data_IF_084587629513
#
_entry.id   IF_084587629513
#
_cell.length_a   1.000
_cell.length_b   1.000
_cell.length_c   1.000
_cell.angle_alpha   90.00
_cell.angle_beta   90.00
_cell.angle_gamma   90.00
#
_symmetry.space_group_name_H-M   'P 1'
#
loop_
_entity.id
_entity.type
_entity.pdbx_description
1 polymer ?
#
# COMPACT_ATOMS: atom_id res chain seq x y z
N UNK A 1 0.96 -11.83 16.35
CA UNK A 1 -0.25 -11.04 16.29
C UNK A 1 -1.09 -10.97 15.69
N UNK A 2 -1.99 -13.01 15.63
CA UNK A 2 -3.11 -12.99 14.41
C UNK A 2 -3.58 -14.10 14.48
N UNK A 3 -5.39 -13.52 13.61
CA UNK A 3 -5.82 -14.47 14.05
C UNK A 3 -6.34 -15.19 12.36
N UNK A 4 -6.26 -16.42 12.53
CA UNK A 4 -6.85 -17.12 11.29
C UNK A 4 -8.46 -16.84 11.06
N UNK A 5 -9.47 -16.03 10.56
CA UNK A 5 -10.63 -15.87 10.78
C UNK A 5 -11.43 -16.79 9.59
N UNK A 6 -10.86 -17.49 8.68
CA UNK A 6 -11.60 -18.53 7.23
C UNK A 6 -10.36 -18.91 6.77
N UNK A 7 -10.80 -19.65 5.53
CA UNK A 7 -10.04 -20.82 5.06
C UNK A 7 -8.69 -19.88 3.75
N UNK A 8 -9.06 -18.65 4.07
CA UNK A 8 -8.14 -17.79 3.33
C UNK A 8 -8.29 -16.24 4.03
N UNK A 9 -8.27 -16.06 5.00
CA UNK A 9 -8.59 -14.86 5.93
C UNK A 9 -7.98 -14.88 7.00
N UNK A 10 -7.23 -13.39 7.45
CA UNK A 10 -6.37 -13.56 8.49
C UNK A 10 -6.20 -12.29 8.79
N UNK A 11 -6.85 -11.53 10.58
CA UNK A 11 -6.53 -10.88 10.86
C UNK A 11 -5.39 -10.14 11.81
N UNK A 12 -4.41 -9.90 11.28
CA UNK A 12 -3.46 -8.96 11.84
C UNK A 12 -3.35 -7.82 12.05
N UNK A 13 -2.18 -7.37 12.98
CA UNK A 13 -1.77 -5.72 13.73
C UNK A 13 -0.76 -5.69 12.74
N UNK A 14 -0.72 -5.32 11.94
CA UNK A 14 0.40 -4.45 10.83
C UNK A 14 1.01 -3.13 11.50
N UNK A 15 0.90 -2.75 12.25
CA UNK A 15 1.40 -2.02 12.84
C UNK A 15 2.95 -2.07 13.58
N UNK A 16 2.71 -3.11 14.10
CA UNK A 16 3.93 -4.38 14.53
C UNK A 16 4.64 -4.95 13.47
N UNK A 17 5.92 -4.41 13.39
CA UNK A 17 6.50 -4.66 12.37
C UNK A 17 7.23 -6.39 12.21
N UNK A 18 6.96 -7.12 13.33
CA UNK A 18 7.40 -8.60 13.41
C UNK A 18 6.06 -9.01 13.23
N UNK A 19 4.60 -8.60 13.40
CA UNK A 19 3.94 -9.38 13.06
C UNK A 19 3.40 -9.31 11.31
N UNK A 20 3.96 -8.30 10.27
CA UNK A 20 4.41 -8.47 9.24
C UNK A 20 5.06 -10.12 8.10
N UNK A 21 5.78 -10.61 8.70
CA UNK A 21 6.65 -11.18 8.08
C UNK A 21 5.90 -12.58 8.58
N UNK A 22 5.13 -12.36 10.24
CA UNK A 22 4.14 -14.15 10.50
C UNK A 22 2.91 -14.30 9.82
N UNK A 23 2.67 -12.79 9.25
CA UNK A 23 1.05 -13.34 8.50
C UNK A 23 1.61 -12.79 6.73
N UNK A 24 2.55 -12.84 6.63
CA UNK A 24 2.79 -13.12 4.73
C UNK A 24 3.56 -15.06 5.25
N UNK A 25 4.11 -15.41 6.13
CA UNK A 25 4.42 -16.54 6.16
C UNK A 25 3.15 -17.42 6.43
N UNK A 26 2.08 -17.31 7.39
CA UNK A 26 0.86 -17.56 7.16
C UNK A 26 -0.10 -17.95 5.88
N UNK A 27 -0.12 -16.32 5.56
CA UNK A 27 -0.51 -16.07 4.03
C UNK A 27 0.20 -17.21 2.76
N UNK A 28 1.53 -17.32 2.76
CA UNK A 28 1.96 -18.20 1.81
C UNK A 28 1.41 -19.33 1.78
N UNK A 29 1.51 -20.30 3.23
CA UNK A 29 1.36 -21.40 3.15
C UNK A 29 -0.60 -21.94 2.42
N UNK A 30 -1.41 -20.41 2.34
CA UNK A 30 -2.27 -20.58 1.61
C UNK A 30 -2.22 -20.66 0.38
N UNK A 31 -1.32 -20.27 -0.02
CA UNK A 31 -0.85 -20.13 -1.40
C UNK A 31 0.08 -21.61 -1.86
N UNK A 32 0.07 -22.22 -1.18
CA UNK A 32 1.53 -23.66 -1.32
C UNK A 32 0.15 -24.65 -2.37
N UNK A 33 1.30 -25.13 -3.07
CA UNK A 33 0.57 -26.03 -4.74
C UNK A 33 0.14 -24.80 -5.35
N UNK A 34 -0.25 -23.92 -5.33
CA UNK A 34 -0.35 -22.51 -6.57
C UNK A 34 0.73 -22.41 -7.47
N UNK A 35 0.73 -23.30 -8.38
CA UNK A 35 1.53 -22.69 -9.53
C UNK A 35 1.30 -20.96 -10.25
N UNK A 36 2.21 -19.95 -9.74
CA UNK A 36 2.62 -19.03 -10.80
C UNK A 36 3.19 -18.99 -11.25
N UNK A 37 3.26 -18.03 -12.22
CA UNK A 37 4.31 -17.60 -13.39
C UNK A 37 4.75 -16.95 -13.10
N UNK A 38 4.33 -15.52 -12.53
CA UNK A 38 3.87 -14.35 -11.80
C UNK A 38 4.79 -14.57 -10.79
N UNK A 39 4.67 -15.09 -9.89
CA UNK A 39 5.19 -15.01 -8.59
C UNK A 39 3.84 -14.92 -7.61
N UNK A 40 4.11 -14.25 -6.39
CA UNK A 40 3.37 -14.21 -5.55
C UNK A 40 3.39 -12.13 -5.69
N UNK A 41 2.07 -11.39 -5.59
CA UNK A 41 1.79 -10.03 -5.19
C UNK A 41 1.50 -9.95 -3.88
N UNK A 42 1.80 -9.13 -3.03
CA UNK A 42 1.35 -8.24 -1.80
C UNK A 42 1.00 -7.03 -2.25
N UNK A 43 -0.33 -6.67 -1.87
CA UNK A 43 -0.86 -5.25 -2.38
C UNK A 43 -1.84 -5.10 -1.06
N UNK A 44 -1.62 -3.54 -0.87
CA UNK A 44 -1.45 -3.01 0.24
C UNK A 44 -1.96 -1.77 -0.06
N UNK A 45 -2.84 -1.41 0.71
CA UNK A 45 -3.44 0.43 0.91
C UNK A 45 -3.10 1.06 1.87
N UNK A 46 -3.31 2.08 1.27
CA UNK A 46 -2.88 3.39 2.37
C UNK A 46 -2.09 3.13 3.89
N UNK A 47 -0.96 2.79 3.67
CA UNK A 47 -0.02 2.12 3.88
C UNK A 47 0.85 3.09 4.80
N UNK A 48 0.63 4.15 4.50
CA UNK A 48 0.79 5.54 5.64
C UNK A 48 -0.24 5.97 7.10
N UNK A 49 -0.51 5.43 6.89
CA UNK A 49 -1.63 5.37 7.82
C UNK A 49 -0.81 4.37 9.25
N UNK A 50 -0.13 3.67 9.08
CA UNK A 50 0.60 3.18 10.01
C UNK A 50 1.61 4.21 10.66
N UNK A 51 1.66 4.93 9.62
CA UNK A 51 2.59 6.23 10.50
C UNK A 51 2.15 6.86 11.30
N UNK A 52 0.99 6.97 11.53
CA UNK A 52 0.24 7.45 13.15
C UNK A 52 0.35 7.04 14.09
N UNK A 53 1.06 5.67 14.43
CA UNK A 53 1.17 5.33 15.74
C UNK A 53 2.49 5.75 15.99
N UNK A 54 1.95 6.06 17.72
CA UNK A 54 3.27 7.16 18.40
C UNK A 54 4.38 6.36 18.34
N UNK A 55 3.73 4.89 18.93
CA UNK A 55 5.05 3.51 19.54
C UNK A 55 5.45 3.17 18.40
N UNK A 56 4.69 2.38 17.27
CA UNK A 56 5.74 2.06 16.29
C UNK A 56 5.54 2.92 14.86
N UNK A 57 5.22 4.05 14.72
CA UNK A 57 4.85 4.72 13.39
C UNK A 57 6.54 4.66 12.64
N UNK A 58 7.48 4.99 13.30
CA UNK A 58 8.84 4.88 13.22
C UNK A 58 9.29 3.34 12.27
N UNK A 59 9.31 2.84 13.22
CA UNK A 59 9.54 1.23 12.91
C UNK A 59 9.06 0.49 11.83
N UNK A 60 7.83 0.85 11.64
CA UNK A 60 6.95 0.07 10.63
C UNK A 60 7.58 0.90 9.31
N UNK A 61 7.79 2.16 9.25
CA UNK A 61 7.96 2.59 7.92
C UNK A 61 9.78 2.48 7.46
N UNK A 62 10.04 2.39 8.73
CA UNK A 62 11.63 1.67 8.34
C UNK A 62 11.40 -0.28 7.51
N UNK A 63 10.45 -0.92 8.40
CA UNK A 63 10.27 -2.07 7.82
C UNK A 63 9.55 -2.06 6.38
N UNK A 64 8.88 -0.84 5.47
CA UNK A 64 8.03 -0.96 4.43
C UNK A 64 9.51 -0.38 3.72
N UNK A 65 10.37 0.50 4.24
CA UNK A 65 11.44 0.88 2.96
C UNK A 65 11.95 -0.74 3.24
N UNK A 66 12.63 -1.28 4.14
CA UNK A 66 13.86 -2.19 3.90
C UNK A 66 12.73 -3.61 2.97
N UNK A 67 11.38 -3.68 3.18
CA UNK A 67 10.71 -4.50 2.03
C UNK A 67 10.62 -4.00 0.59
N UNK A 68 10.42 -2.76 0.74
CA UNK A 68 10.81 -2.16 -0.78
C UNK A 68 12.08 -2.11 -1.90
N UNK A 69 12.76 -1.87 -0.82
CA UNK A 69 14.57 -2.67 -1.22
C UNK A 69 15.43 -3.64 -1.40
N UNK A 70 15.01 -4.59 -0.76
CA UNK A 70 15.69 -5.62 -0.53
C UNK A 70 14.52 -6.96 -0.82
N UNK A 71 13.34 -7.29 -0.63
CA UNK A 71 12.61 -8.10 -0.97
C UNK A 71 12.55 -7.96 -2.16
N UNK A 72 12.92 -8.91 -3.19
CA UNK A 72 12.86 -9.23 -4.58
C UNK A 72 11.93 -10.70 -4.79
N UNK A 73 11.70 -11.29 -3.83
CA UNK A 73 10.86 -12.65 -3.82
C UNK A 73 9.83 -12.88 -3.89
N UNK A 74 8.96 -11.52 -4.20
CA UNK A 74 7.60 -10.96 -3.96
C UNK A 74 6.99 -9.55 -4.66
N UNK A 75 6.37 -9.77 -5.53
CA UNK A 75 6.13 -8.15 -6.27
C UNK A 75 4.70 -7.65 -4.70
N UNK A 76 5.75 -5.71 -4.64
CA UNK A 76 4.92 -4.90 -3.81
C UNK A 76 4.25 -4.16 -4.65
N UNK A 77 2.85 -4.12 -4.16
CA UNK A 77 2.01 -3.04 -4.68
C UNK A 77 1.58 -2.30 -3.47
N UNK A 78 1.89 -0.81 -3.92
CA UNK A 78 1.85 -0.10 -2.34
C UNK A 78 0.94 1.09 -2.93
N UNK A 79 0.24 1.29 -2.31
CA UNK A 79 -0.31 2.91 -2.08
C UNK A 79 -0.07 3.64 -1.02
N UNK A 80 0.22 4.91 -0.94
CA UNK A 80 0.15 6.12 0.26
C UNK A 80 -0.51 7.25 -0.61
N UNK A 81 -0.82 7.68 0.35
CA UNK A 81 -1.19 9.09 0.59
C UNK A 81 0.22 10.17 0.65
N UNK A 82 0.44 11.15 -0.51
CA UNK A 82 1.24 11.93 -0.99
C UNK A 82 1.44 12.86 0.21
N UNK A 83 0.60 13.37 0.40
CA UNK A 83 0.31 14.82 1.36
C UNK A 83 0.36 14.60 2.63
N UNK A 84 0.20 13.34 3.63
CA UNK A 84 0.37 12.79 4.91
C UNK A 84 1.90 12.18 4.76
N UNK A 85 2.71 12.78 5.61
CA UNK A 85 4.00 12.09 6.08
C UNK A 85 5.02 12.31 5.07
N UNK A 86 4.79 13.78 4.46
CA UNK A 86 5.26 13.40 2.98
C UNK A 86 6.52 13.61 2.78
N UNK A 87 7.73 13.54 3.88
CA UNK A 87 9.43 13.40 3.76
C UNK A 87 9.41 11.59 4.27
N UNK A 88 8.49 11.35 4.99
CA UNK A 88 8.73 9.54 5.19
C UNK A 88 8.11 8.53 3.72
N UNK A 89 6.95 9.54 2.99
CA UNK A 89 6.73 9.17 1.58
C UNK A 89 7.86 8.85 0.63
N UNK A 90 8.38 10.18 0.56
CA UNK A 90 9.34 11.00 0.03
C UNK A 90 11.00 9.77 -0.16
N UNK A 91 10.89 9.38 1.40
CA UNK A 91 11.97 8.21 1.92
C UNK A 91 11.74 6.92 0.77
N UNK A 92 9.97 6.48 0.95
CA UNK A 92 9.77 5.20 0.61
C UNK A 92 9.53 5.29 -1.71
N UNK A 93 9.53 6.57 -1.78
CA UNK A 93 9.34 6.71 -3.22
C UNK A 93 11.05 6.63 -4.04
N UNK A 94 12.03 6.37 -2.91
CA UNK A 94 13.43 6.91 -3.58
C UNK A 94 13.92 5.10 -3.33
N UNK A 95 13.23 4.40 -3.01
CA UNK A 95 13.66 3.02 -2.70
C UNK A 95 12.79 1.43 -3.38
N UNK A 96 12.02 1.88 -4.68
CA UNK A 96 11.11 1.34 -5.20
C UNK A 96 11.56 1.46 -6.68
N UNK A 97 11.17 0.00 -7.08
CA UNK A 97 11.50 -0.22 -8.54
C UNK A 97 10.76 0.83 -9.82
N UNK A 98 9.21 1.10 -8.93
CA UNK A 98 8.67 1.42 -10.04
C UNK A 98 7.66 2.62 -9.18
N UNK A 99 7.68 3.90 -9.78
CA UNK A 99 6.90 4.56 -9.30
C UNK A 99 5.58 5.87 -10.01
N UNK A 100 4.85 5.55 -9.28
CA UNK A 100 3.14 5.55 -10.48
C UNK A 100 2.53 7.33 -9.35
N UNK A 101 1.98 8.49 -9.74
CA UNK A 101 1.38 9.25 -8.84
C UNK A 101 -0.41 9.28 -9.76
N UNK A 102 -1.29 9.19 -8.55
CA UNK A 102 -2.43 8.95 -9.18
C UNK A 102 -3.20 10.78 -8.22
N UNK A 103 -3.74 11.40 -9.08
CA UNK A 103 -4.41 12.70 -8.45
C UNK A 103 -5.65 12.72 -9.06
N UNK A 104 -6.83 13.16 -7.91
CA UNK A 104 -7.89 13.72 -9.08
C UNK A 104 -8.00 15.08 -9.64
N UNK A 105 -8.34 15.35 -10.42
CA UNK A 105 -8.50 16.73 -11.18
C UNK A 105 -9.55 17.38 -11.60
N UNK A 106 -9.77 18.05 -12.17
CA UNK A 106 -11.00 19.21 -12.24
C UNK A 106 -12.11 17.93 -12.97
N UNK A 107 -13.55 18.49 -12.29
CA UNK A 107 -14.75 17.82 -12.83
C UNK A 107 -14.79 16.21 -12.47
N UNK A 108 -14.26 15.84 -11.26
CA UNK A 108 -13.73 14.54 -10.68
C UNK A 108 -13.37 13.65 -11.41
N UNK A 109 -12.61 13.77 -12.04
CA UNK A 109 -11.35 13.03 -13.07
C UNK A 109 -10.30 12.17 -12.57
N UNK A 110 -10.10 10.99 -12.54
CA UNK A 110 -8.72 10.40 -12.00
C UNK A 110 -7.41 10.50 -12.94
N UNK A 111 -6.57 10.82 -12.67
CA UNK A 111 -5.16 10.93 -13.65
C UNK A 111 -4.43 10.26 -12.74
N UNK A 112 -3.85 9.19 -13.71
CA UNK A 112 -2.62 8.67 -13.75
C UNK A 112 -1.22 9.32 -13.99
N UNK A 113 -0.32 9.31 -13.61
CA UNK A 113 1.07 9.37 -14.18
C UNK A 113 2.22 8.36 -14.09
N UNK A 114 2.70 7.62 -14.81
CA UNK A 114 3.93 7.20 -14.14
C UNK A 114 5.47 7.81 -14.19
N UNK A 115 6.08 7.62 -13.28
CA UNK A 115 7.22 8.75 -13.19
C UNK A 115 8.54 7.98 -13.31
N UNK A 116 8.99 6.38 -12.99
CA UNK A 116 9.83 5.45 -13.19
C UNK A 116 9.19 4.11 -13.46
N UNK A 117 10.12 3.72 -14.05
CA UNK A 117 9.90 1.62 -13.90
C UNK A 117 10.78 1.59 -14.10
N UNK A 118 11.37 0.43 -13.86
CA UNK A 118 13.26 0.24 -14.10
C UNK A 118 13.25 -0.65 -14.93
N UNK A 119 14.09 -0.76 -15.51
CA UNK A 119 14.59 -1.71 -17.18
C UNK A 119 13.76 -1.61 -17.97
N UNK A 120 12.84 -0.62 -18.03
CA UNK A 120 11.60 -1.19 -19.42
C UNK A 120 11.49 0.67 -19.59
N UNK A 121 10.89 0.60 -21.02
CA UNK A 121 10.67 1.86 -21.71
C UNK A 121 9.41 1.95 -20.71
N UNK A 122 9.06 3.10 -20.42
CA UNK A 122 7.08 3.86 -20.23
C UNK A 122 6.38 5.17 -20.59
N UNK A 123 4.86 5.20 -20.80
CA UNK A 123 4.57 6.52 -21.21
C UNK A 123 4.69 7.47 -19.89
N UNK A 124 5.92 8.15 -19.97
CA UNK A 124 5.82 9.57 -19.03
C UNK A 124 4.25 10.62 -18.85
N UNK A 125 3.54 10.30 -19.96
CA UNK A 125 2.11 10.86 -20.20
C UNK A 125 1.32 11.11 -19.28
N UNK A 126 0.66 12.20 -18.58
CA UNK A 126 -0.19 11.54 -17.92
C UNK A 126 -1.47 11.25 -18.56
N UNK A 127 -2.82 10.16 -18.18
CA UNK A 127 -3.24 9.52 -18.54
C UNK A 127 -4.82 10.20 -17.69
N UNK A 128 -5.74 9.88 -18.35
CA UNK A 128 -7.33 10.01 -17.30
C UNK A 128 -7.75 8.38 -17.67
N UNK A 129 -7.54 7.97 -16.10
CA UNK A 129 -8.31 6.75 -15.91
C UNK A 129 -9.86 6.56 -15.82
N UNK A 130 -10.24 5.79 -16.78
CA UNK A 130 -11.57 5.07 -17.80
C UNK A 130 -12.68 4.98 -16.22
N UNK A 131 -12.76 5.53 -15.35
CA UNK A 131 -13.61 5.58 -14.19
C UNK A 131 -14.84 6.65 -14.67
N UNK A 132 -15.84 5.68 -14.25
CA UNK A 132 -17.47 6.75 -14.31
C UNK A 132 -17.22 7.13 -12.64
N UNK A 133 -18.16 8.28 -12.74
CA UNK A 133 -18.00 9.66 -11.74
C UNK A 133 -18.41 8.61 -10.39
N UNK A 134 -19.94 8.17 -10.86
CA UNK A 134 -19.96 7.15 -9.69
C UNK A 134 -18.93 6.01 -8.60
N UNK A 135 -18.21 5.58 -9.58
CA UNK A 135 -17.38 4.95 -9.08
C UNK A 135 -16.12 5.68 -8.43
N UNK A 136 -15.79 7.19 -8.57
CA UNK A 136 -15.10 7.90 -7.83
C UNK A 136 -15.41 8.45 -6.58
N UNK A 137 -16.86 8.67 -6.92
CA UNK A 137 -17.77 8.69 -5.44
C UNK A 137 -17.64 8.09 -4.58
N UNK A 138 -17.90 6.71 -5.13
CA UNK A 138 -17.62 5.75 -3.94
C UNK A 138 -16.33 5.49 -3.28
N UNK A 139 -15.87 5.98 -4.16
CA UNK A 139 -14.19 5.56 -3.69
C UNK A 139 -13.71 6.73 -2.64
N UNK A 140 -14.32 8.13 -3.26
CA UNK A 140 -14.16 9.34 -2.05
C UNK A 140 -15.06 9.21 -0.71
N UNK A 141 -15.78 8.79 -0.56
CA UNK A 141 -16.78 8.00 0.60
C UNK A 141 -15.91 7.46 1.37
N UNK A 142 -15.30 6.31 0.89
CA UNK A 142 -14.43 5.39 1.93
C UNK A 142 -13.69 5.81 2.14
N UNK A 143 -12.86 6.81 1.49
CA UNK A 143 -11.40 7.35 2.19
C UNK A 143 -11.99 8.86 2.92
N UNK A 144 -13.18 9.26 3.08
CA UNK A 144 -13.44 9.90 4.07
C UNK A 144 -14.09 8.95 5.63
N UNK A 145 -14.90 8.24 5.42
CA UNK A 145 -15.01 7.01 6.32
C UNK A 145 -13.62 6.46 7.55
N UNK A 146 -12.85 6.21 6.45
CA UNK A 146 -11.36 5.65 6.99
C UNK A 146 -10.68 6.82 7.67
N UNK A 147 -10.79 7.95 7.13
CA UNK A 147 -9.72 9.45 8.20
C UNK A 147 -10.47 9.35 9.45
N UNK A 148 -12.03 9.37 9.36
CA UNK A 148 -12.99 9.79 10.65
C UNK A 148 -12.65 8.26 11.81
N UNK A 149 -12.71 7.52 11.53
CA UNK A 149 -12.70 6.19 12.45
C UNK A 149 -11.02 5.71 12.36
N UNK A 150 -10.52 5.87 11.72
CA UNK A 150 -8.88 4.38 11.56
C UNK A 150 -7.79 5.51 12.09
N UNK A 151 -7.80 6.81 11.40
CA UNK A 151 -6.68 7.77 12.22
C UNK A 151 -6.47 7.85 13.63
N UNK A 152 -7.63 8.04 14.07
CA UNK A 152 -7.88 8.34 15.71
C UNK A 152 -7.76 7.06 16.30
N UNK A 153 -7.97 6.15 15.75
CA UNK A 153 -7.66 4.22 16.48
C UNK A 153 -5.84 4.21 16.70
N UNK A 154 -5.18 4.44 15.51
CA UNK A 154 -3.93 4.28 15.22
C UNK A 154 -3.38 5.60 16.28
N UNK A 155 -3.52 6.40 16.26
CA UNK A 155 -3.03 7.44 16.92
C UNK A 155 -2.39 7.31 18.41
N UNK A 156 -3.73 6.32 19.21
CA UNK A 156 -3.67 5.83 20.09
C UNK A 156 -2.73 4.86 20.56
N UNK A 157 -2.32 4.14 19.37
CA UNK A 157 -1.14 2.95 19.95
C UNK A 157 0.09 3.49 19.42
#
# INVERSE_FOLDING_TARGET
>A
GIKEEGAYHIRANFIKPEVWDEALSVANNYLDGTESKLGTMVSGAALNLLFFSKTYGKEIHAKIKEILKEDKERTYFFTVNSDAFREMVEELEKNVDNLMFSRMGEGMKLHLKVTRMREVPFIEKEVEVPLSKGVLESIKQEAEKGKKNLIPAIRKI
#
